data_IF_945979061819
#
_entry.id   IF_945979061819
#
_cell.length_a   1.000
_cell.length_b   1.000
_cell.length_c   1.000
_cell.angle_alpha   90.00
_cell.angle_beta   90.00
_cell.angle_gamma   90.00
#
_symmetry.space_group_name_H-M   'P 1'
#
loop_
_entity.id
_entity.type
_entity.pdbx_description
1 polymer ?
#
# COMPACT_ATOMS: atom_id res chain seq x y z
N UNK A 1 -50.34 -28.65 23.01
CA UNK A 1 -50.12 -27.50 22.61
C UNK A 1 -49.25 -27.26 23.99
N UNK A 2 -49.07 -27.72 25.86
CA UNK A 2 -48.37 -27.69 26.34
C UNK A 2 -47.08 -28.46 25.65
N UNK A 3 -47.38 -29.92 25.29
CA UNK A 3 -46.20 -30.77 25.14
C UNK A 3 -45.39 -30.21 23.87
N UNK A 4 -46.24 -29.68 22.81
CA UNK A 4 -45.36 -28.94 22.10
C UNK A 4 -44.22 -27.30 22.39
N UNK A 5 -45.04 -26.92 23.31
CA UNK A 5 -43.65 -25.96 24.20
C UNK A 5 -42.67 -26.52 24.67
N UNK A 6 -43.01 -27.60 25.30
CA UNK A 6 -41.64 -28.29 26.00
C UNK A 6 -40.65 -28.84 24.99
N UNK A 7 -40.92 -29.48 24.06
CA UNK A 7 -40.55 -29.99 22.92
C UNK A 7 -39.56 -28.86 22.01
N UNK A 8 -39.78 -27.84 22.10
CA UNK A 8 -39.03 -26.73 21.83
C UNK A 8 -38.33 -25.73 22.77
N UNK A 9 -38.23 -25.79 23.88
CA UNK A 9 -37.31 -25.59 25.13
C UNK A 9 -36.32 -26.48 24.96
N UNK A 10 -36.80 -27.72 25.16
CA UNK A 10 -35.39 -28.82 25.28
C UNK A 10 -34.06 -27.95 24.35
N UNK A 11 -34.38 -28.07 23.27
CA UNK A 11 -33.48 -27.91 22.28
C UNK A 11 -32.54 -26.04 22.55
N UNK A 12 -33.52 -25.45 22.82
CA UNK A 12 -33.19 -24.21 22.87
C UNK A 12 -32.60 -24.22 24.61
N UNK A 13 -32.58 -24.99 25.47
CA UNK A 13 -31.53 -25.07 26.74
C UNK A 13 -30.43 -25.69 26.24
N UNK A 14 -29.95 -26.45 25.01
CA UNK A 14 -28.75 -26.77 24.96
C UNK A 14 -28.03 -25.18 24.70
N UNK A 15 -28.56 -24.21 24.02
CA UNK A 15 -27.96 -23.03 23.39
C UNK A 15 -28.02 -21.97 24.61
N UNK A 16 -29.14 -21.96 25.76
CA UNK A 16 -29.50 -21.10 26.54
C UNK A 16 -28.82 -20.37 27.23
N UNK A 17 -28.21 -18.95 27.14
CA UNK A 17 -26.96 -18.31 27.37
C UNK A 17 -27.68 -17.56 28.50
N UNK A 18 -26.51 -17.43 29.89
CA UNK A 18 -26.82 -16.67 30.98
C UNK A 18 -26.49 -15.23 30.67
N UNK A 19 -28.11 -15.07 30.75
CA UNK A 19 -28.92 -13.02 30.73
C UNK A 19 -27.57 -12.55 31.61
N UNK A 20 -27.66 -12.22 32.97
CA UNK A 20 -26.56 -11.34 33.56
C UNK A 20 -25.23 -11.41 33.20
N UNK A 21 -24.84 -12.28 32.75
CA UNK A 21 -23.34 -12.43 32.25
C UNK A 21 -23.58 -12.20 30.74
N UNK A 22 -24.53 -12.02 29.97
CA UNK A 22 -24.14 -11.53 28.77
C UNK A 22 -24.62 -9.75 28.93
N UNK A 23 -25.26 -9.50 29.88
CA UNK A 23 -25.61 -7.76 30.21
C UNK A 23 -24.62 -7.43 30.55
N UNK A 24 -23.76 -7.84 31.79
CA UNK A 24 -22.52 -6.96 32.10
C UNK A 24 -21.49 -6.90 31.26
N UNK A 25 -20.89 -8.32 30.16
CA UNK A 25 -20.60 -7.92 29.16
C UNK A 25 -21.17 -6.68 27.83
N UNK A 26 -21.89 -6.57 27.47
CA UNK A 26 -23.15 -5.62 27.12
C UNK A 26 -22.79 -4.51 27.06
N UNK A 27 -22.70 -4.17 28.45
CA UNK A 27 -22.49 -2.90 28.74
C UNK A 27 -21.06 -2.25 28.64
N UNK A 28 -20.27 -3.40 29.05
CA UNK A 28 -18.89 -3.28 28.61
C UNK A 28 -18.12 -2.71 27.35
N UNK A 29 -19.22 -3.28 26.21
CA UNK A 29 -19.19 -3.00 24.83
C UNK A 29 -20.01 -1.53 24.94
N UNK A 30 -20.92 -1.35 25.28
CA UNK A 30 -22.18 -0.54 24.91
C UNK A 30 -20.56 0.67 24.91
N UNK A 31 -19.89 0.81 26.65
CA UNK A 31 -19.34 1.98 26.87
C UNK A 31 -18.33 2.22 26.76
N UNK A 32 -17.53 1.07 25.46
CA UNK A 32 -16.01 1.23 24.91
C UNK A 32 -16.93 1.76 23.23
N UNK A 33 -17.80 1.47 22.86
CA UNK A 33 -18.41 1.65 21.42
C UNK A 33 -19.01 3.33 21.50
N UNK A 34 -19.08 3.80 22.80
CA UNK A 34 -19.94 5.07 23.02
C UNK A 34 -18.59 5.94 23.07
N UNK A 35 -17.24 5.48 23.52
CA UNK A 35 -16.13 6.63 23.97
C UNK A 35 -15.65 6.77 22.31
N UNK A 36 -15.70 5.15 21.76
CA UNK A 36 -15.36 5.47 20.10
C UNK A 36 -15.93 6.41 19.40
N UNK A 37 -17.18 6.76 19.76
CA UNK A 37 -17.84 7.28 18.78
C UNK A 37 -18.31 8.53 19.22
N UNK A 38 -17.35 8.90 20.66
CA UNK A 38 -17.87 10.34 21.10
C UNK A 38 -16.28 11.02 21.15
N UNK A 39 -15.38 10.19 22.11
CA UNK A 39 -14.18 10.22 21.69
C UNK A 39 -13.21 9.62 21.49
N UNK A 40 -13.27 10.01 19.67
CA UNK A 40 -12.72 8.58 19.12
C UNK A 40 -10.99 8.95 19.40
N UNK A 41 -10.26 9.84 19.69
CA UNK A 41 -8.72 10.48 19.51
C UNK A 41 -8.32 9.51 21.06
N UNK A 42 -9.09 10.29 22.09
CA UNK A 42 -8.98 9.79 23.17
C UNK A 42 -9.06 8.52 23.66
N UNK A 43 -9.96 7.85 22.55
CA UNK A 43 -10.01 5.88 23.38
C UNK A 43 -9.12 5.63 22.14
N UNK A 44 -8.93 5.99 21.25
CA UNK A 44 -7.49 5.46 20.22
C UNK A 44 -6.08 5.24 20.85
N UNK A 45 -6.16 6.67 21.35
CA UNK A 45 -4.85 6.83 22.38
C UNK A 45 -5.11 5.54 23.38
N UNK A 46 -6.43 6.05 23.96
CA UNK A 46 -5.73 5.01 25.41
C UNK A 46 -5.54 3.07 24.92
N UNK A 47 -6.36 3.18 23.79
CA UNK A 47 -6.66 1.98 23.46
C UNK A 47 -4.70 1.55 23.15
N UNK A 48 -4.26 2.58 22.01
CA UNK A 48 -2.41 2.11 22.00
C UNK A 48 -1.44 1.93 23.23
N UNK A 49 -2.31 2.55 24.25
CA UNK A 49 -1.35 2.69 25.38
C UNK A 49 -1.51 1.92 26.14
N UNK A 50 -2.61 0.44 25.92
CA UNK A 50 -2.86 -0.91 26.64
C UNK A 50 -2.40 -1.47 26.03
N UNK A 51 -2.06 -1.32 24.59
CA UNK A 51 -1.72 -2.50 23.89
C UNK A 51 -0.14 -2.46 22.94
N UNK A 52 0.60 -1.04 23.91
CA UNK A 52 1.34 -0.70 23.35
C UNK A 52 3.05 -1.70 23.40
N UNK A 53 2.95 -3.28 23.97
CA UNK A 53 3.52 -4.05 24.21
C UNK A 53 3.62 -5.48 23.09
N UNK A 54 2.53 -5.12 22.35
CA UNK A 54 2.11 -5.86 21.21
C UNK A 54 2.51 -5.38 19.86
N UNK A 55 3.26 -5.45 18.82
CA UNK A 55 3.56 -4.49 17.92
C UNK A 55 2.53 -4.97 16.55
N UNK A 56 1.87 -6.11 16.64
CA UNK A 56 0.82 -6.61 16.26
C UNK A 56 -0.28 -6.10 16.28
N UNK A 57 -0.82 -5.91 17.13
CA UNK A 57 -1.75 -5.19 17.79
C UNK A 57 -1.66 -3.44 17.49
N UNK A 58 -0.40 -3.04 18.28
CA UNK A 58 -0.09 -1.58 17.61
C UNK A 58 -0.42 -1.01 16.07
N UNK A 59 0.02 -2.23 15.03
CA UNK A 59 -0.45 -1.95 13.92
C UNK A 59 -1.58 -1.85 13.54
N UNK A 60 -2.67 -2.81 14.22
CA UNK A 60 -4.04 -3.23 13.68
C UNK A 60 -4.70 -1.64 14.60
N UNK A 61 -4.40 -0.95 15.75
CA UNK A 61 -4.92 0.19 16.20
C UNK A 61 -4.40 0.82 15.32
N UNK A 62 -3.14 1.24 14.80
CA UNK A 62 -2.56 2.02 14.06
C UNK A 62 -3.63 2.34 12.58
N UNK A 63 -3.85 1.66 12.14
CA UNK A 63 -4.05 1.10 10.69
C UNK A 63 -6.00 1.97 10.97
N UNK A 64 -6.21 1.19 11.88
CA UNK A 64 -7.69 1.42 12.77
C UNK A 64 -7.74 2.91 12.78
N UNK A 65 -6.85 3.60 12.90
CA UNK A 65 -6.52 5.21 13.71
C UNK A 65 -6.65 6.32 12.06
N UNK A 66 -6.00 5.14 11.04
CA UNK A 66 -6.05 6.09 9.94
C UNK A 66 -7.27 5.58 8.74
N UNK A 67 -8.28 5.01 9.23
CA UNK A 67 -9.69 4.26 8.75
C UNK A 67 -10.39 5.61 9.24
N UNK A 68 -10.46 5.90 10.58
CA UNK A 68 -11.03 6.81 11.30
C UNK A 68 -10.55 8.35 11.01
N UNK A 69 -9.29 8.78 10.31
CA UNK A 69 -9.17 9.83 9.91
C UNK A 69 -8.27 10.59 11.15
N UNK A 70 -7.83 9.71 11.84
CA UNK A 70 -6.35 10.19 12.95
C UNK A 70 -5.17 9.88 12.94
N UNK A 71 -4.45 10.45 12.42
CA UNK A 71 -3.00 10.60 11.96
C UNK A 71 -1.92 10.64 13.28
N UNK A 72 -0.97 9.63 12.94
CA UNK A 72 -0.59 9.03 14.09
C UNK A 72 1.03 9.00 13.51
N UNK A 73 1.71 10.47 14.26
CA UNK A 73 2.81 10.40 14.10
C UNK A 73 3.97 9.54 14.06
N UNK A 74 5.36 9.70 13.48
CA UNK A 74 6.15 9.12 13.83
C UNK A 74 6.89 9.25 15.48
N UNK A 75 7.88 8.86 16.29
CA UNK A 75 8.58 8.91 17.52
C UNK A 75 9.04 9.74 16.69
N UNK A 76 9.44 10.84 18.28
CA UNK A 76 10.36 12.26 18.15
C UNK A 76 10.65 12.27 19.27
N UNK A 77 12.22 12.63 19.56
CA UNK A 77 12.66 12.65 21.21
C UNK A 77 12.13 13.95 21.66
N UNK A 78 11.91 14.90 21.03
CA UNK A 78 11.56 16.54 21.58
C UNK A 78 9.89 16.55 21.97
N UNK A 79 9.18 15.97 21.09
CA UNK A 79 8.20 15.88 20.65
C UNK A 79 6.99 14.92 21.48
N UNK A 80 7.64 13.23 21.41
CA UNK A 80 7.02 12.09 21.85
C UNK A 80 7.01 12.35 23.37
N UNK A 81 5.85 11.72 24.12
CA UNK A 81 5.20 11.11 25.64
C UNK A 81 6.30 9.79 25.41
N UNK A 82 6.29 9.14 26.88
CA UNK A 82 6.76 7.71 27.06
C UNK A 82 5.90 6.79 26.45
N UNK A 83 4.31 7.19 26.47
CA UNK A 83 3.70 6.12 25.49
C UNK A 83 2.79 6.98 24.98
N UNK A 84 2.15 6.58 23.94
CA UNK A 84 1.36 7.01 22.61
C UNK A 84 0.51 8.25 23.59
N UNK A 85 0.59 9.32 22.82
CA UNK A 85 -0.03 10.71 23.45
C UNK A 85 -0.86 11.55 22.34
N UNK A 86 -1.64 11.95 22.60
CA UNK A 86 -2.73 13.08 21.78
C UNK A 86 -1.83 14.23 21.97
N UNK A 87 -1.57 14.45 20.31
CA UNK A 87 -1.16 16.12 20.86
C UNK A 87 -2.12 17.24 19.91
N UNK A 88 -3.13 16.68 19.72
CA UNK A 88 -3.96 17.73 18.89
C UNK A 88 -4.53 18.27 19.93
N UNK A 89 -5.41 19.58 19.78
CA UNK A 89 -6.39 20.02 21.00
C UNK A 89 -7.76 19.76 20.38
N UNK A 90 -8.39 20.29 21.11
CA UNK A 90 -10.10 20.08 20.78
C UNK A 90 -10.52 20.85 19.62
N UNK A 91 -11.31 20.28 18.97
CA UNK A 91 -11.58 21.05 17.70
C UNK A 91 -10.29 20.78 16.42
N UNK A 92 -9.44 20.17 16.66
CA UNK A 92 -8.81 19.98 15.63
C UNK A 92 -8.76 18.95 15.09
N UNK A 93 -7.75 18.38 14.06
CA UNK A 93 -7.90 16.88 13.26
C UNK A 93 -7.16 16.15 14.04
N UNK A 94 -7.55 14.71 14.67
CA UNK A 94 -7.37 14.18 15.65
C UNK A 94 -5.04 13.50 15.23
N UNK A 95 -4.59 13.69 16.20
CA UNK A 95 -3.20 13.43 15.98
C UNK A 95 -2.55 13.36 16.97
N UNK A 96 -2.11 11.81 17.05
CA UNK A 96 -1.53 10.77 18.46
C UNK A 96 -0.22 10.93 17.88
N UNK A 97 0.78 10.89 18.62
CA UNK A 97 2.35 10.90 18.62
C UNK A 97 2.27 9.05 19.28
N UNK A 98 3.72 9.00 18.29
CA UNK A 98 3.68 7.46 18.76
C UNK A 98 5.07 7.73 19.95
N UNK A 99 4.85 6.66 21.47
CA UNK A 99 5.30 6.61 22.22
C UNK A 99 6.49 5.84 22.22
N UNK A 100 7.52 6.66 22.84
CA UNK A 100 9.21 6.29 22.83
C UNK A 100 9.57 4.89 23.15
N UNK A 101 9.01 4.27 24.09
CA UNK A 101 8.44 2.97 25.14
C UNK A 101 8.22 1.73 23.88
N UNK A 102 6.98 2.34 22.93
CA UNK A 102 7.01 1.53 21.63
C UNK A 102 7.72 1.08 20.64
N UNK A 103 8.72 1.51 20.78
CA UNK A 103 10.24 1.31 19.85
C UNK A 103 11.04 -0.08 20.27
N UNK A 104 10.81 -0.75 19.51
CA UNK A 104 11.71 -2.18 19.50
C UNK A 104 13.24 -2.16 19.94
N UNK A 105 13.94 -2.49 20.95
CA UNK A 105 14.93 -2.39 21.22
C UNK A 105 14.92 -1.35 21.78
N UNK A 106 14.48 -0.73 22.06
CA UNK A 106 14.70 0.58 23.11
C UNK A 106 14.51 0.08 24.56
N UNK A 107 15.00 0.30 25.68
CA UNK A 107 14.72 -0.11 27.20
C UNK A 107 13.81 0.69 27.43
N UNK A 108 12.62 1.12 28.11
CA UNK A 108 12.45 1.58 29.05
C UNK A 108 12.51 2.60 30.17
N UNK A 109 14.16 2.28 30.52
CA UNK A 109 14.46 2.65 31.20
C UNK A 109 15.22 4.16 30.57
N UNK A 110 16.04 4.08 29.52
CA UNK A 110 16.59 4.95 28.76
C UNK A 110 15.19 5.82 28.23
N UNK A 111 13.89 5.30 28.27
CA UNK A 111 12.79 6.51 27.34
C UNK A 111 13.11 7.15 28.81
N UNK A 112 12.84 6.78 29.78
CA UNK A 112 12.37 7.12 31.41
C UNK A 112 13.38 8.80 31.53
N UNK A 113 14.83 8.17 31.21
CA UNK A 113 16.14 9.14 31.37
C UNK A 113 15.56 10.23 30.07
N UNK A 114 15.26 9.95 28.60
CA UNK A 114 15.41 10.81 27.43
C UNK A 114 13.78 11.82 27.95
N UNK A 115 12.70 11.19 28.36
CA UNK A 115 11.65 12.29 28.62
C UNK A 115 11.65 12.99 29.81
N UNK A 116 12.17 12.05 31.23
CA UNK A 116 12.28 13.57 32.16
C UNK A 116 13.40 14.69 31.81
N UNK A 117 14.42 14.25 31.39
CA UNK A 117 15.98 15.43 31.07
C UNK A 117 15.10 16.43 29.93
N UNK A 118 14.83 16.06 28.94
CA UNK A 118 13.29 17.01 28.57
C UNK A 118 12.35 17.72 29.05
N UNK A 119 11.69 17.12 30.41
CA UNK A 119 10.89 18.08 31.23
C UNK A 119 11.50 18.83 31.80
N UNK A 120 12.48 18.54 32.25
CA UNK A 120 13.33 19.38 33.22
C UNK A 120 14.28 20.17 32.35
N UNK A 121 14.62 20.44 31.34
CA UNK A 121 15.92 21.19 30.59
C UNK A 121 15.09 21.83 29.45
N UNK A 122 13.85 21.24 29.29
CA UNK A 122 13.42 21.53 27.28
C UNK A 122 14.30 20.97 26.64
N UNK A 123 13.42 21.05 25.23
CA UNK A 123 13.45 20.40 23.99
C UNK A 123 14.98 20.20 23.55
N UNK A 124 15.77 19.15 23.04
CA UNK A 124 17.13 19.24 22.58
C UNK A 124 17.31 19.32 21.04
N UNK A 125 18.48 20.75 21.46
CA UNK A 125 18.79 21.45 20.11
C UNK A 125 19.21 20.77 18.95
N UNK A 126 20.06 19.94 19.10
CA UNK A 126 20.81 19.19 18.06
C UNK A 126 21.38 17.81 18.64
N UNK A 127 21.71 16.69 18.19
CA UNK A 127 22.55 15.58 18.11
C UNK A 127 23.35 15.89 19.31
N UNK A 128 23.98 16.62 19.45
CA UNK A 128 25.00 17.27 20.24
C UNK A 128 24.78 17.33 21.54
N UNK A 129 23.47 18.19 21.97
CA UNK A 129 22.76 18.35 22.98
C UNK A 129 22.11 16.93 23.66
N UNK A 130 21.93 16.34 22.98
CA UNK A 130 20.93 14.96 22.87
C UNK A 130 22.43 14.26 23.71
N UNK A 131 23.25 14.26 23.17
CA UNK A 131 24.05 13.36 23.67
C UNK A 131 24.73 13.97 24.80
N UNK A 132 24.92 15.18 25.15
CA UNK A 132 26.03 15.45 25.94
C UNK A 132 24.65 16.24 27.40
N UNK A 133 23.87 15.56 27.20
CA UNK A 133 22.53 15.65 28.14
C UNK A 133 21.88 13.82 28.75
N UNK A 134 22.26 13.23 27.69
CA UNK A 134 21.09 11.73 28.20
C UNK A 134 22.26 11.12 28.19
N UNK A 135 22.84 10.91 29.29
CA UNK A 135 24.15 10.28 29.76
C UNK A 135 24.12 8.62 30.30
N UNK A 136 23.69 8.27 29.94
CA UNK A 136 22.57 7.11 30.60
C UNK A 136 23.19 5.77 30.17
N UNK A 137 23.84 4.45 30.77
CA UNK A 137 24.42 3.73 29.76
C UNK A 137 23.58 2.86 29.27
N UNK A 138 21.91 2.79 28.97
CA UNK A 138 21.39 2.31 28.51
C UNK A 138 21.41 2.84 27.07
N UNK A 139 22.04 4.32 26.84
CA UNK A 139 21.91 4.52 25.40
C UNK A 139 23.09 4.17 24.75
N UNK A 140 22.88 2.47 24.54
CA UNK A 140 24.16 1.15 23.45
C UNK A 140 23.68 1.81 22.40
N UNK A 141 24.47 1.16 21.39
CA UNK A 141 24.37 1.47 20.13
C UNK A 141 23.41 0.70 19.45
N UNK A 142 22.85 -0.61 20.32
CA UNK A 142 21.70 -1.07 19.21
C UNK A 142 20.03 -0.05 19.88
N UNK A 143 20.48 0.53 21.24
CA UNK A 143 19.41 1.84 21.40
C UNK A 143 19.19 3.15 20.38
N UNK A 144 20.66 3.87 20.02
CA UNK A 144 20.53 4.83 18.87
C UNK A 144 20.38 4.34 17.77
N UNK A 145 20.73 3.06 17.40
CA UNK A 145 19.90 2.68 16.16
C UNK A 145 18.90 2.69 15.75
N UNK A 146 17.87 2.01 16.74
CA UNK A 146 17.09 2.01 17.00
C UNK A 146 15.97 3.15 16.99
N UNK A 147 16.44 3.88 17.68
CA UNK A 147 15.69 5.71 17.67
C UNK A 147 16.20 6.30 16.63
N UNK A 148 16.95 5.61 15.53
CA UNK A 148 17.57 6.58 14.22
C UNK A 148 16.80 5.62 13.31
N UNK A 149 16.62 4.43 13.55
CA UNK A 149 15.81 3.79 12.47
C UNK A 149 14.09 3.95 12.23
N UNK A 150 14.11 4.34 13.52
CA UNK A 150 12.42 4.32 14.07
C UNK A 150 11.80 5.72 13.79
N UNK A 151 12.92 6.81 13.30
CA UNK A 151 12.50 7.95 13.08
C UNK A 151 12.69 9.20 14.34
N UNK A 152 13.02 9.08 15.21
CA UNK A 152 13.12 9.43 16.78
C UNK A 152 14.07 10.40 16.85
N UNK A 153 14.43 11.08 15.62
CA UNK A 153 16.03 11.75 15.87
C UNK A 153 16.11 12.89 14.64
N UNK A 154 15.16 12.28 13.86
CA UNK A 154 14.44 12.95 12.49
C UNK A 154 15.08 14.53 12.52
N UNK A 155 14.03 14.82 13.87
CA UNK A 155 14.36 16.15 14.81
C UNK A 155 15.43 17.17 14.33
N UNK A 156 16.60 16.61 14.41
CA UNK A 156 18.11 17.43 14.40
C UNK A 156 18.38 17.81 12.51
N UNK A 157 17.08 16.72 11.87
CA UNK A 157 17.74 17.29 10.06
C UNK A 157 18.62 16.29 9.91
N UNK A 158 19.18 15.89 10.14
CA UNK A 158 20.41 14.58 9.84
C UNK A 158 19.47 12.96 9.34
N UNK A 159 20.15 12.73 8.21
CA UNK A 159 19.66 11.51 7.80
C UNK A 159 20.13 10.51 8.27
N UNK A 160 19.21 9.74 8.56
CA UNK A 160 19.32 8.59 9.37
C UNK A 160 20.34 7.15 8.61
N UNK A 161 20.22 7.61 7.36
CA UNK A 161 22.02 6.53 6.56
C UNK A 161 23.11 7.20 7.43
N UNK A 162 23.29 8.68 7.52
CA UNK A 162 24.15 9.21 8.20
C UNK A 162 24.45 8.98 9.71
N UNK A 163 23.04 8.99 10.41
CA UNK A 163 23.25 8.89 11.54
C UNK A 163 23.72 7.22 12.00
N UNK A 164 23.15 6.43 11.30
CA UNK A 164 23.82 5.13 11.36
C UNK A 164 25.20 4.99 11.08
N UNK A 165 25.64 5.37 9.67
CA UNK A 165 26.99 5.30 9.35
C UNK A 165 27.93 5.77 10.50
N UNK A 166 27.78 6.64 11.39
CA UNK A 166 28.47 7.20 12.56
C UNK A 166 27.85 6.86 13.92
N UNK A 167 27.23 5.56 14.08
CA UNK A 167 26.70 5.48 15.41
C UNK A 167 27.64 4.85 16.20
N UNK A 168 28.47 4.21 15.88
CA UNK A 168 30.10 4.18 16.92
C UNK A 168 30.93 5.82 16.85
N UNK A 169 31.05 6.85 15.87
CA UNK A 169 31.42 7.78 16.47
C UNK A 169 30.39 8.64 17.62
N UNK A 170 29.40 8.65 17.46
CA UNK A 170 27.99 9.20 18.24
C UNK A 170 28.06 8.46 19.99
N UNK A 171 28.46 7.43 19.87
CA UNK A 171 28.85 6.30 20.93
C UNK A 171 29.92 6.79 21.51
N UNK A 172 31.46 6.95 21.16
CA UNK A 172 32.34 7.31 21.57
C UNK A 172 32.17 9.09 22.16
N UNK A 173 31.55 9.56 21.43
CA UNK A 173 31.30 10.51 22.22
C UNK A 173 30.62 11.23 22.84
N UNK A 174 29.60 10.25 23.21
CA UNK A 174 28.82 10.43 24.17
C UNK A 174 29.82 10.00 25.85
N UNK A 175 31.06 8.63 25.04
CA UNK A 175 31.67 8.57 26.61
C UNK A 175 32.68 9.40 26.78
N UNK A 176 33.17 10.05 26.28
CA UNK A 176 34.33 11.03 26.16
C UNK A 176 33.89 12.04 26.74
N UNK A 177 32.82 12.88 26.95
CA UNK A 177 31.75 13.64 27.80
C UNK A 177 31.66 13.39 28.75
N UNK A 178 30.88 11.87 29.02
CA UNK A 178 31.34 11.21 30.61
C UNK A 178 32.36 11.15 30.79
N UNK A 179 33.25 11.02 30.31
CA UNK A 179 34.65 10.46 31.09
C UNK A 179 35.26 12.34 31.59
N UNK A 180 35.40 12.92 30.51
CA UNK A 180 35.72 14.76 31.02
C UNK A 180 35.19 15.09 32.49
N UNK A 181 33.83 14.92 32.51
CA UNK A 181 32.87 15.56 33.67
C UNK A 181 33.49 14.75 35.06
N UNK A 182 34.02 13.34 34.99
CA UNK A 182 34.48 12.83 36.34
C UNK A 182 35.58 13.30 36.37
N UNK A 183 36.47 13.31 35.43
CA UNK A 183 37.69 14.58 35.24
C UNK A 183 37.62 15.34 35.80
N UNK A 184 36.97 16.51 35.62
CA UNK A 184 37.22 18.10 35.48
C UNK A 184 36.42 17.99 37.52
N UNK A 185 35.57 17.19 37.99
CA UNK A 185 35.49 17.19 39.24
C UNK A 185 36.44 16.48 39.91
N UNK A 186 37.23 16.22 39.46
CA UNK A 186 38.53 16.39 40.63
C UNK A 186 40.26 17.12 40.16
N UNK A 187 39.66 18.00 39.10
CA UNK A 187 41.20 19.01 38.93
C UNK A 187 40.28 20.35 39.74
N UNK A 188 41.99 20.66 40.30
CA UNK A 188 41.92 22.05 40.89
C UNK A 188 41.98 23.10 39.68
N UNK A 189 42.08 22.94 38.68
CA UNK A 189 41.97 24.19 37.20
C UNK A 189 40.59 24.18 36.55
N UNK A 190 39.49 24.06 37.31
CA UNK A 190 37.81 23.73 36.59
C UNK A 190 37.73 25.16 36.66
N UNK A 191 38.56 26.54 37.35
CA UNK A 191 37.77 27.88 36.56
C UNK A 191 38.06 28.59 35.25
N UNK A 192 38.76 27.76 34.54
CA UNK A 192 39.17 28.11 33.10
C UNK A 192 38.25 27.25 31.88
N UNK A 193 37.03 26.90 31.93
CA UNK A 193 36.48 26.68 30.99
C UNK A 193 36.50 27.48 30.04
N UNK A 194 37.59 26.77 29.21
CA UNK A 194 37.28 27.30 27.82
C UNK A 194 36.43 25.84 26.91
N UNK A 195 35.33 26.60 26.96
CA UNK A 195 34.09 25.50 26.23
C UNK A 195 34.87 25.07 25.64
N UNK A 196 35.52 23.88 25.08
CA UNK A 196 35.72 23.51 23.45
C UNK A 196 34.14 22.60 22.71
N UNK A 197 33.93 24.12 21.96
CA UNK A 197 32.58 23.10 21.12
C UNK A 197 32.93 21.90 20.60
N UNK A 198 32.80 20.48 21.52
CA UNK A 198 33.17 19.60 20.82
C UNK A 198 32.07 18.85 19.95
N UNK A 199 31.97 18.94 18.74
CA UNK A 199 31.17 18.77 17.78
C UNK A 199 31.47 17.24 17.74
N UNK A 200 30.28 16.19 17.43
CA UNK A 200 30.33 15.38 17.01
C UNK A 200 31.10 14.76 15.53
N UNK A 201 32.03 14.52 15.31
CA UNK A 201 32.50 14.18 14.06
C UNK A 201 31.78 13.34 13.48
N UNK A 202 30.85 13.43 12.33
CA UNK A 202 30.15 12.52 11.37
C UNK A 202 31.02 12.46 10.24
N UNK A 203 30.86 11.45 9.75
CA UNK A 203 31.50 11.04 8.46
C UNK A 203 30.57 11.24 7.57
N UNK A 204 30.74 12.02 6.30
CA UNK A 204 30.13 11.72 5.19
C UNK A 204 29.42 10.24 4.96
N UNK A 205 27.87 10.47 4.42
CA UNK A 205 27.41 9.24 4.14
C UNK A 205 26.59 9.42 3.11
N UNK A 206 25.79 8.31 2.59
CA UNK A 206 24.82 8.34 1.62
C UNK A 206 23.43 8.18 2.46
N UNK A 207 22.59 9.36 1.78
CA UNK A 207 21.42 9.34 2.51
C UNK A 207 20.55 8.23 1.92
N UNK A 208 19.89 8.12 3.09
CA UNK A 208 19.08 6.17 2.95
C UNK A 208 17.73 6.89 1.97
N UNK A 209 17.01 5.48 0.78
CA UNK A 209 16.31 5.72 0.31
C UNK A 209 14.85 5.71 1.57
N UNK A 210 13.90 5.69 1.02
CA UNK A 210 12.54 6.30 1.55
C UNK A 210 12.17 4.77 2.03
N UNK A 211 12.42 3.86 1.02
CA UNK A 211 11.94 2.51 1.23
C UNK A 211 12.83 1.68 2.15
N UNK A 212 13.68 1.82 2.28
CA UNK A 212 14.87 1.57 3.10
C UNK A 212 14.73 2.15 4.77
N UNK A 213 14.00 3.05 4.44
CA UNK A 213 13.12 3.68 6.11
C UNK A 213 11.63 2.93 6.29
N UNK A 214 11.46 3.13 5.57
CA UNK A 214 9.85 1.98 6.02
C UNK A 214 10.19 0.88 6.41
N UNK A 215 11.24 0.13 5.77
CA UNK A 215 11.51 -1.24 6.31
C UNK A 215 11.94 -1.45 7.80
N UNK A 216 12.53 -0.61 8.26
CA UNK A 216 12.93 0.11 9.18
C UNK A 216 11.93 0.26 10.71
N UNK A 217 10.99 0.95 9.82
CA UNK A 217 9.51 0.84 10.86
C UNK A 217 8.85 -0.08 10.53
N UNK A 218 8.85 -0.65 9.71
CA UNK A 218 7.55 -1.95 9.64
C UNK A 218 8.83 -2.98 10.53
N UNK A 219 9.90 -3.26 11.08
CA UNK A 219 10.76 -3.98 11.75
C UNK A 219 10.54 -3.49 13.36
N UNK A 220 10.74 -2.57 13.41
CA UNK A 220 10.88 -1.81 14.53
C UNK A 220 9.44 -1.02 15.15
N UNK A 221 8.60 -0.49 14.20
CA UNK A 221 7.54 -0.18 15.43
C UNK A 221 5.97 -0.63 14.90
N UNK A 222 6.44 -1.79 14.10
CA UNK A 222 5.43 -2.75 13.16
C UNK A 222 4.55 -1.99 12.34
N UNK A 223 4.54 -1.03 11.77
CA UNK A 223 4.12 0.17 10.83
C UNK A 223 4.96 1.19 9.98
N UNK A 224 4.13 1.44 8.92
CA UNK A 224 5.01 2.05 7.77
C UNK A 224 4.40 3.59 8.49
N UNK A 225 4.85 4.44 9.03
CA UNK A 225 4.41 5.69 9.22
C UNK A 225 4.80 6.82 8.38
N UNK A 226 6.02 6.90 7.73
CA UNK A 226 6.39 8.12 7.46
C UNK A 226 5.92 8.68 5.74
N UNK A 227 5.84 7.22 5.19
CA UNK A 227 4.22 7.21 4.05
C UNK A 227 4.05 6.02 4.19
N UNK A 228 3.22 6.37 3.11
CA UNK A 228 2.56 4.87 2.46
C UNK A 228 3.32 4.26 1.47
N UNK A 229 3.87 2.33 1.01
CA UNK A 229 4.43 2.02 0.38
C UNK A 229 3.69 2.25 -0.60
N UNK A 230 2.54 2.24 -1.05
CA UNK A 230 1.86 2.44 -2.38
C UNK A 230 2.70 3.58 -3.23
N UNK A 231 2.86 4.78 -2.46
CA UNK A 231 2.92 6.48 -2.89
C UNK A 231 3.89 5.88 -4.28
N UNK A 232 4.78 5.54 -3.95
CA UNK A 232 5.78 5.50 -5.41
C UNK A 232 5.11 4.93 -6.61
N UNK A 233 4.04 4.12 -6.65
CA UNK A 233 3.63 3.78 -7.84
C UNK A 233 2.19 4.39 -8.17
N UNK A 234 1.65 5.17 -6.80
CA UNK A 234 0.61 5.81 -7.32
C UNK A 234 1.10 7.52 -8.30
N UNK A 235 2.12 7.87 -8.05
CA UNK A 235 2.88 8.75 -8.26
C UNK A 235 3.63 8.75 -9.63
N UNK A 236 3.71 7.41 -9.81
CA UNK A 236 4.14 6.72 -10.88
C UNK A 236 3.27 6.54 -12.09
N UNK A 237 2.32 6.07 -11.46
CA UNK A 237 0.63 5.51 -11.98
C UNK A 237 -0.44 6.56 -11.88
N UNK A 238 -0.13 8.09 -12.18
CA UNK A 238 -1.11 8.67 -11.48
C UNK A 238 -2.17 9.06 -12.36
N UNK A 239 -1.77 9.15 -13.49
CA UNK A 239 -2.58 9.35 -14.55
C UNK A 239 -3.63 8.06 -15.22
N UNK A 240 -3.12 7.10 -14.72
CA UNK A 240 -4.24 5.62 -15.02
C UNK A 240 -4.73 5.33 -13.70
N UNK A 241 -4.26 5.59 -12.26
CA UNK A 241 -5.04 5.18 -11.36
C UNK A 241 -6.00 6.01 -10.61
N UNK A 242 -6.86 5.78 -10.47
CA UNK A 242 -8.60 6.38 -9.51
C UNK A 242 -8.01 6.04 -7.90
N UNK A 243 -7.91 6.85 -7.62
CA UNK A 243 -7.73 7.30 -5.89
C UNK A 243 -8.62 6.45 -5.32
N UNK A 244 -8.49 5.70 -3.92
CA UNK A 244 -9.91 4.79 -3.45
C UNK A 244 -10.62 5.41 -3.05
N UNK A 245 -10.32 6.48 -2.48
CA UNK A 245 -11.51 7.63 -1.89
C UNK A 245 -12.50 8.09 -3.14
N UNK A 246 -12.00 8.27 -4.51
CA UNK A 246 -12.61 8.38 -5.65
C UNK A 246 -13.61 7.74 -6.37
N UNK A 247 -13.36 6.46 -5.68
CA UNK A 247 -13.88 5.68 -7.00
C UNK A 247 -15.81 5.54 -6.36
N UNK A 248 -15.89 6.04 -5.22
CA UNK A 248 -17.59 6.24 -4.98
C UNK A 248 -17.99 6.89 -6.23
N UNK A 249 -17.14 7.78 -6.34
CA UNK A 249 -18.12 9.67 -7.65
C UNK A 249 -17.85 8.74 -8.83
N UNK A 250 -17.14 7.95 -9.23
CA UNK A 250 -16.88 6.94 -10.45
C UNK A 250 -18.24 6.80 -11.18
N UNK A 251 -18.36 6.52 -12.75
CA UNK A 251 -19.99 5.85 -12.96
C UNK A 251 -20.24 4.51 -12.19
N UNK A 252 -21.42 4.25 -11.91
CA UNK A 252 -21.81 2.53 -12.15
C UNK A 252 -21.92 1.94 -13.47
N UNK A 253 -21.13 0.75 -13.32
CA UNK A 253 -21.04 -0.09 -14.59
C UNK A 253 -20.05 0.29 -14.95
N UNK A 254 -19.15 1.29 -14.45
CA UNK A 254 -17.90 1.93 -15.29
C UNK A 254 -16.54 0.99 -15.16
N UNK A 255 -15.58 0.95 -15.82
CA UNK A 255 -14.07 0.10 -15.67
C UNK A 255 -13.31 1.05 -14.92
N UNK A 256 -12.70 0.85 -13.89
CA UNK A 256 -11.42 1.70 -13.08
C UNK A 256 -10.46 0.94 -13.34
N UNK A 257 -9.60 1.57 -12.68
CA UNK A 257 -8.35 1.07 -12.56
C UNK A 257 -8.09 1.15 -11.06
N UNK A 258 -7.32 0.83 -10.43
CA UNK A 258 -7.62 1.00 -9.12
C UNK A 258 -5.88 0.68 -8.75
N UNK A 259 -5.44 0.95 -7.86
CA UNK A 259 -3.94 0.42 -7.09
C UNK A 259 -4.03 0.32 -5.64
N UNK A 260 -3.09 -0.66 -5.01
CA UNK A 260 -2.88 -0.75 -3.94
C UNK A 260 -1.75 -2.02 -3.03
N UNK A 261 -1.91 -2.20 -1.83
CA UNK A 261 -1.35 -2.77 -1.32
C UNK A 261 -2.61 -3.88 -0.61
N UNK A 262 -2.21 -5.35 -0.38
CA UNK A 262 -3.12 -6.30 -0.17
C UNK A 262 -3.41 -5.79 1.31
N UNK A 263 -4.09 -6.00 2.10
CA UNK A 263 -4.79 -5.73 3.68
C UNK A 263 -4.76 -6.36 4.04
N UNK A 264 -5.94 -7.52 3.40
CA UNK A 264 -6.21 -8.68 4.36
C UNK A 264 -6.88 -8.69 2.70
N UNK A 265 -7.02 -11.04 3.04
CA UNK A 265 -7.71 -11.67 2.22
C UNK A 265 -8.53 -12.24 2.50
N UNK A 266 -9.81 -12.67 3.29
CA UNK A 266 -10.90 -13.49 2.99
C UNK A 266 -11.53 -14.62 1.90
N UNK A 267 -11.31 -15.33 2.42
CA UNK A 267 -12.04 -16.79 1.20
C UNK A 267 -13.68 -17.41 1.71
N UNK A 268 -13.86 -17.03 0.79
CA UNK A 268 -15.76 -17.77 0.64
C UNK A 268 -16.12 -18.86 -0.38
N UNK A 269 -16.21 -19.52 0.33
CA UNK A 269 -17.12 -21.00 -1.00
C UNK A 269 -18.31 -20.35 -0.89
N UNK A 270 -18.60 -20.65 -2.51
CA UNK A 270 -19.65 -20.10 -2.76
C UNK A 270 -20.94 -21.23 -2.94
N UNK A 271 -22.23 -20.91 -3.06
CA UNK A 271 -22.68 -22.11 -2.82
C UNK A 271 -22.77 -23.78 -3.62
N UNK A 272 -21.96 -22.88 -4.93
CA UNK A 272 -21.54 -24.02 -6.28
C UNK A 272 -20.25 -24.74 -5.96
N UNK A 273 -19.91 -24.19 -4.15
CA UNK A 273 -18.57 -24.97 -4.26
C UNK A 273 -17.19 -24.26 -4.76
N UNK A 274 -17.11 -23.34 -5.54
CA UNK A 274 -15.80 -22.43 -6.20
C UNK A 274 -15.28 -21.41 -4.79
N UNK A 275 -14.34 -21.02 -4.92
CA UNK A 275 -13.28 -20.47 -4.21
C UNK A 275 -13.90 -18.39 -4.76
N UNK A 276 -14.30 -17.98 -3.47
CA UNK A 276 -14.50 -16.58 -4.54
C UNK A 276 -13.70 -15.59 -2.57
N UNK A 277 -12.82 -14.26 -3.29
CA UNK A 277 -12.49 -13.75 -2.50
C UNK A 277 -13.02 -12.21 -2.30
N UNK A 278 -13.08 -11.82 -0.85
CA UNK A 278 -13.31 -10.41 -0.48
C UNK A 278 -11.85 -10.13 -0.06
N UNK A 279 -11.08 -9.10 -0.94
CA UNK A 279 -9.44 -8.67 -0.83
C UNK A 279 -9.86 -7.31 -0.36
N UNK A 280 -9.40 -6.28 0.76
CA UNK A 280 -9.28 -5.40 1.41
C UNK A 280 -7.73 -4.65 0.65
N UNK A 281 -8.16 -3.66 -0.20
CA UNK A 281 -6.63 -3.09 -0.14
C UNK A 281 -6.58 -1.75 0.26
N UNK A 282 -5.52 -0.83 0.48
CA UNK A 282 -4.91 0.13 0.73
C UNK A 282 -3.81 1.05 0.07
N UNK A 283 -4.87 2.46 -0.23
CA UNK A 283 -3.34 3.42 -1.03
C UNK A 283 -3.20 4.11 0.07
N UNK A 284 -2.67 5.60 -1.03
CA UNK A 284 -2.28 6.94 0.12
C UNK A 284 -3.83 7.52 0.34
N UNK A 285 -4.80 7.23 -0.10
CA UNK A 285 -6.10 7.96 0.12
C UNK A 285 -6.69 7.27 0.67
N UNK A 286 -6.69 5.69 1.00
CA UNK A 286 -7.98 5.35 2.08
C UNK A 286 -7.47 3.94 1.72
N UNK A 287 -9.02 2.76 2.11
CA UNK A 287 -9.09 1.61 2.02
C UNK A 287 -10.69 1.43 0.88
N UNK A 288 -10.78 -0.08 0.33
CA UNK A 288 -11.72 -0.52 0.37
C UNK A 288 -11.40 -2.15 -0.35
N UNK A 289 -12.83 -2.49 -0.07
CA UNK A 289 -12.91 -4.28 -0.36
C UNK A 289 -13.46 -4.21 -1.92
N UNK A 290 -12.73 -5.61 -2.28
CA UNK A 290 -12.63 -5.67 -3.52
C UNK A 290 -13.33 -6.97 -3.68
N UNK A 291 -14.32 -7.35 -4.52
CA UNK A 291 -14.69 -8.49 -4.77
C UNK A 291 -13.84 -9.51 -5.79
N UNK A 292 -13.83 -10.43 -5.03
CA UNK A 292 -12.91 -11.45 -6.66
C UNK A 292 -13.60 -12.69 -7.46
N UNK A 293 -14.17 -12.80 -7.71
CA UNK A 293 -15.14 -13.94 -8.59
C UNK A 293 -14.16 -14.87 -8.78
N UNK A 294 -14.47 -16.05 -8.72
CA UNK A 294 -14.03 -17.70 -8.85
C UNK A 294 -13.27 -17.81 -10.33
N UNK A 295 -13.91 -17.37 -11.30
CA UNK A 295 -12.98 -17.38 -13.01
C UNK A 295 -11.52 -16.45 -12.18
N UNK A 296 -12.23 -15.08 -12.00
CA UNK A 296 -10.92 -14.05 -11.66
C UNK A 296 -9.57 -14.65 -10.94
N UNK A 297 -10.31 -15.16 -10.14
CA UNK A 297 -9.74 -16.25 -8.73
C UNK A 297 -8.14 -16.77 -9.28
N UNK A 298 -8.99 -17.98 -10.49
CA UNK A 298 -8.46 -19.42 -10.63
C UNK A 298 -7.17 -19.04 -11.50
N UNK A 299 -7.30 -17.50 -12.33
CA UNK A 299 -6.29 -17.21 -13.15
C UNK A 299 -5.51 -15.96 -12.40
N UNK A 300 -5.48 -15.35 -10.68
CA UNK A 300 -4.42 -14.59 -10.44
C UNK A 300 -4.36 -14.90 -9.16
N UNK A 301 -4.37 -16.45 -8.76
CA UNK A 301 -4.45 -17.10 -7.46
C UNK A 301 -2.96 -16.95 -6.54
N UNK A 302 -1.96 -16.25 -7.21
CA UNK A 302 -0.75 -16.19 -6.74
C UNK A 302 -0.59 -14.61 -5.99
N UNK A 303 -1.42 -14.23 -6.83
CA UNK A 303 -1.08 -12.66 -6.42
C UNK A 303 -2.15 -11.79 -4.87
N UNK A 304 -3.10 -12.53 -4.82
CA UNK A 304 -3.76 -12.34 -3.39
C UNK A 304 -2.83 -12.73 -2.22
N UNK A 305 -1.78 -11.93 -1.88
CA UNK A 305 -1.13 -12.22 -0.77
C UNK A 305 -1.02 -10.90 -0.44
N UNK A 306 -1.38 -11.28 1.42
CA UNK A 306 -0.86 -9.56 1.71
C UNK A 306 0.52 -8.88 1.86
N UNK A 307 0.15 -7.58 1.64
CA UNK A 307 1.52 -6.95 1.44
C UNK A 307 1.85 -6.76 0.20
N UNK A 308 1.33 -7.51 -0.98
CA UNK A 308 1.21 -7.41 -2.68
C UNK A 308 0.89 -6.58 -2.92
N UNK A 309 1.87 -5.56 -3.68
CA UNK A 309 1.53 -4.20 -4.99
C UNK A 309 0.72 -4.31 -6.02
N UNK A 310 -0.86 -4.11 -5.91
CA UNK A 310 -1.05 -4.72 -7.19
C UNK A 310 -1.86 -3.30 -7.73
N UNK A 311 -1.77 -3.47 -8.85
CA UNK A 311 -2.65 -2.72 -10.07
C UNK A 311 -3.81 -3.86 -10.41
N UNK A 312 -5.30 -3.47 -10.14
CA UNK A 312 -6.31 -3.93 -10.41
C UNK A 312 -7.04 -3.07 -11.40
N UNK A 313 -7.77 -3.83 -12.22
CA UNK A 313 -8.72 -3.77 -13.30
C UNK A 313 -9.94 -4.14 -12.90
N UNK A 314 -10.84 -3.15 -12.73
CA UNK A 314 -11.91 -3.69 -12.43
C UNK A 314 -13.05 -2.79 -12.98
N UNK A 315 -14.97 -3.45 -12.27
CA UNK A 315 -15.99 -2.45 -12.40
C UNK A 315 -16.34 -2.26 -11.47
N UNK A 316 -17.00 -0.98 -11.07
CA UNK A 316 -17.76 -0.59 -10.20
C UNK A 316 -18.96 -1.68 -10.53
N UNK A 317 -19.98 -1.57 -9.28
CA UNK A 317 -20.95 -2.20 -9.19
C UNK A 317 -22.02 -1.34 -9.48
N UNK A 318 -23.34 -2.05 -10.27
CA UNK A 318 -24.54 -1.52 -10.55
C UNK A 318 -25.75 -0.56 -9.90
N UNK A 319 -25.90 -1.24 -8.68
CA UNK A 319 -26.33 -0.99 -7.63
C UNK A 319 -25.94 -0.21 -6.72
N UNK A 320 -26.20 0.97 -6.32
CA UNK A 320 -25.77 2.58 -5.47
C UNK A 320 -25.97 1.90 -3.64
N UNK A 321 -24.96 2.06 -3.45
CA UNK A 321 -24.52 1.44 -1.97
C UNK A 321 -23.88 0.07 -1.67
N UNK A 322 -23.50 -0.51 -2.70
CA UNK A 322 -22.10 -1.57 -2.73
C UNK A 322 -21.13 -0.97 -3.17
N UNK A 323 -19.94 -0.35 -2.40
CA UNK A 323 -18.45 0.28 -2.47
C UNK A 323 -17.66 -0.79 -2.45
N UNK A 324 -17.70 -1.75 -3.65
CA UNK A 324 -16.76 -3.00 -3.24
C UNK A 324 -16.20 -2.91 -5.23
N UNK A 325 -15.55 -2.95 -5.56
CA UNK A 325 -14.70 -2.83 -7.15
C UNK A 325 -14.65 -4.41 -7.20
N UNK A 326 -15.37 -4.98 -8.23
CA UNK A 326 -15.22 -6.50 -8.66
C UNK A 326 -13.88 -6.59 -9.90
N UNK A 327 -12.96 -7.04 -9.42
CA UNK A 327 -11.74 -7.58 -9.72
C UNK A 327 -11.83 -8.54 -10.85
N UNK A 328 -11.24 -7.64 -12.04
CA UNK A 328 -11.46 -8.76 -13.48
C UNK A 328 -9.90 -9.02 -14.23
N UNK A 329 -9.11 -7.93 -13.91
CA UNK A 329 -7.25 -7.99 -14.24
C UNK A 329 -6.57 -7.46 -13.50
N UNK A 330 -6.10 -8.20 -12.95
CA UNK A 330 -4.50 -7.92 -11.73
C UNK A 330 -3.14 -8.28 -12.02
N UNK A 331 -2.56 -7.10 -11.78
CA UNK A 331 -0.58 -6.90 -12.48
C UNK A 331 -0.32 -6.41 -10.56
N UNK A 332 1.21 -7.43 -10.59
CA UNK A 332 1.94 -7.53 -9.50
C UNK A 332 2.69 -6.17 -9.77
N UNK A 333 2.86 -4.93 -9.14
CA UNK A 333 3.36 -3.60 -9.36
C UNK A 333 4.78 -4.32 -8.62
N UNK A 334 5.68 -3.69 -9.17
CA UNK A 334 7.32 -3.33 -8.65
C UNK A 334 7.77 -2.06 -8.99
N UNK A 335 8.81 -1.67 -9.04
CA UNK A 335 9.19 -0.49 -9.55
C UNK A 335 9.63 -0.48 -11.11
N UNK A 336 10.31 -1.42 -11.42
CA UNK A 336 10.47 -1.59 -12.45
C UNK A 336 9.64 -1.94 -13.62
N UNK A 337 8.34 -2.47 -13.45
CA UNK A 337 7.65 -2.84 -14.02
C UNK A 337 6.21 -1.69 -14.11
N UNK A 338 6.03 -0.81 -12.58
CA UNK A 338 4.98 -0.16 -12.94
C UNK A 338 4.48 1.31 -14.18
N UNK A 339 5.53 1.35 -14.89
CA UNK A 339 5.74 2.28 -16.09
C UNK A 339 4.51 1.37 -17.19
N UNK A 340 5.65 0.58 -17.14
CA UNK A 340 5.17 -0.44 -18.38
C UNK A 340 3.03 -0.58 -18.21
N UNK A 341 3.07 -1.86 -16.78
CA UNK A 341 1.73 -1.72 -17.07
C UNK A 341 0.85 -0.97 -16.82
N UNK A 342 1.49 0.65 -16.10
CA UNK A 342 0.60 1.71 -16.36
C UNK A 342 0.56 1.71 -17.81
N UNK A 343 1.08 1.86 -18.71
CA UNK A 343 0.48 2.11 -20.26
C UNK A 343 0.48 1.19 -20.67
N UNK A 344 -0.10 0.24 -20.41
CA UNK A 344 -0.53 -0.87 -20.67
C UNK A 344 -1.99 -1.11 -20.51
N UNK A 345 -2.51 -1.07 -19.18
CA UNK A 345 -3.45 -0.65 -18.84
C UNK A 345 -4.25 0.35 -18.94
N UNK A 346 -3.97 1.78 -19.32
CA UNK A 346 -4.27 3.04 -19.90
C UNK A 346 -4.91 2.69 -21.40
N UNK A 347 -3.78 1.90 -22.42
CA UNK A 347 -3.90 1.48 -23.70
C UNK A 347 -5.54 0.51 -23.62
N UNK A 348 -5.27 -0.15 -22.95
CA UNK A 348 -6.22 -0.56 -22.51
C UNK A 348 -7.71 0.46 -22.18
N UNK A 349 -8.00 0.96 -20.82
CA UNK A 349 -8.96 1.97 -21.41
C UNK A 349 -9.37 2.80 -22.22
N UNK A 350 -8.42 3.12 -23.65
CA UNK A 350 -8.78 3.97 -24.92
C UNK A 350 -9.58 2.88 -25.38
N UNK A 351 -9.04 1.40 -25.47
CA UNK A 351 -9.69 0.37 -26.28
C UNK A 351 -11.16 -0.10 -25.73
N UNK A 352 -11.20 0.49 -24.76
CA UNK A 352 -12.78 -0.23 -24.05
C UNK A 352 -13.62 0.75 -24.07
N UNK A 353 -13.52 2.16 -24.71
CA UNK A 353 -14.68 2.76 -24.83
C UNK A 353 -15.03 2.70 -26.07
N UNK A 354 -14.39 1.59 -26.94
CA UNK A 354 -14.47 1.53 -28.54
C UNK A 354 -14.23 -0.09 -28.87
N UNK A 355 -14.87 -1.01 -28.88
CA UNK A 355 -14.92 -1.96 -29.40
C UNK A 355 -14.54 -3.33 -28.52
N UNK A 356 -15.66 -4.37 -28.63
CA UNK A 356 -15.34 -5.81 -28.49
C UNK A 356 -14.19 -6.36 -28.66
N UNK A 357 -13.68 -6.84 -26.90
CA UNK A 357 -12.51 -7.70 -27.58
C UNK A 357 -12.98 -8.75 -28.52
N UNK A 358 -11.24 -8.63 -29.34
CA UNK A 358 -10.75 -10.47 -29.75
C UNK A 358 -9.63 -10.67 -29.61
N UNK A 359 -9.23 -11.74 -29.08
CA UNK A 359 -7.63 -12.44 -28.98
C UNK A 359 -7.20 -12.71 -30.53
N UNK A 360 -6.06 -12.56 -30.18
CA UNK A 360 -5.33 -12.92 -31.66
C UNK A 360 -5.14 -14.51 -32.19
N UNK A 361 -6.38 -14.28 -33.34
CA UNK A 361 -6.06 -15.41 -34.02
C UNK A 361 -5.06 -14.99 -35.26
N UNK A 362 -4.79 -16.23 -36.08
CA UNK A 362 -4.12 -15.84 -37.06
C UNK A 362 -4.74 -15.15 -38.06
N UNK A 363 -4.52 -14.34 -38.38
CA UNK A 363 -4.52 -12.98 -39.39
C UNK A 363 -3.98 -12.50 -40.42
N UNK A 364 -5.06 -11.98 -41.16
CA UNK A 364 -4.32 -11.28 -42.80
C UNK A 364 -4.65 -10.00 -43.09
N UNK A 365 -4.38 -8.99 -42.48
CA UNK A 365 -5.11 -7.49 -42.71
C UNK A 365 -4.42 -7.15 -44.56
N UNK A 366 -5.29 -6.63 -45.05
CA UNK A 366 -5.00 -5.70 -46.07
C UNK A 366 -5.97 -4.71 -45.88
N UNK A 367 -5.02 -3.68 -46.81
CA UNK A 367 -5.18 -1.98 -46.36
C UNK A 367 -5.72 -1.79 -47.68
N UNK A 368 -6.63 -0.99 -47.76
CA UNK A 368 -7.36 -0.58 -49.03
C UNK A 368 -8.17 0.82 -48.90
N UNK A 369 -8.20 1.81 -49.45
CA UNK A 369 -8.95 2.73 -49.70
C UNK A 369 -10.37 2.53 -50.34
N UNK A 370 -11.35 3.25 -50.31
CA UNK A 370 -13.02 2.58 -50.18
C UNK A 370 -13.01 2.43 -51.67
N UNK A 371 -12.24 3.20 -52.42
CA UNK A 371 -12.20 3.09 -54.42
C UNK A 371 -11.87 1.85 -54.55
N UNK A 372 -10.69 1.17 -54.10
CA UNK A 372 -9.74 0.33 -53.89
C UNK A 372 -10.66 -1.37 -54.02
N UNK A 373 -11.39 -0.91 -52.61
CA UNK A 373 -11.99 -2.48 -52.31
C UNK A 373 -12.95 -2.59 -53.28
N UNK A 374 -13.30 -1.50 -53.89
CA UNK A 374 -14.70 -1.06 -55.10
C UNK A 374 -14.03 -1.73 -56.03
N UNK A 375 -13.18 -1.60 -56.17
CA UNK A 375 -12.12 -1.85 -58.08
C UNK A 375 -11.60 -3.77 -57.79
N UNK A 376 -10.97 -4.08 -56.72
CA UNK A 376 -10.02 -5.28 -56.30
C UNK A 376 -11.58 -6.67 -55.72
N UNK A 377 -12.62 -5.71 -55.79
CA UNK A 377 -13.57 -6.57 -54.35
C UNK A 377 -13.76 -7.93 -55.15
N UNK A 378 -14.34 -8.20 -56.44
CA UNK A 378 -14.32 -9.34 -56.90
C UNK A 378 -13.05 -10.15 -56.95
N UNK A 379 -12.11 -9.45 -57.38
CA UNK A 379 -10.92 -10.60 -57.70
C UNK A 379 -10.48 -10.87 -56.51
N UNK A 380 -10.28 -10.10 -55.39
CA UNK A 380 -9.83 -10.59 -54.10
C UNK A 380 -10.99 -11.93 -53.23
N UNK A 381 -12.22 -11.80 -53.86
CA UNK A 381 -12.80 -12.74 -53.36
C UNK A 381 -12.58 -14.18 -53.96
N UNK A 382 -12.47 -13.90 -55.28
CA UNK A 382 -12.01 -14.84 -56.31
C UNK A 382 -10.40 -15.38 -55.91
N UNK A 383 -10.05 -14.86 -55.44
CA UNK A 383 -8.44 -14.86 -54.65
C UNK A 383 -8.56 -15.86 -53.42
N UNK A 384 -9.38 -15.53 -53.14
CA UNK A 384 -9.78 -16.11 -51.46
C UNK A 384 -10.00 -17.36 -51.58
N UNK A 385 -11.03 -17.92 -52.52
CA UNK A 385 -11.15 -19.24 -52.56
C UNK A 385 -10.56 -20.02 -53.68
N UNK A 386 -9.45 -19.69 -54.14
CA UNK A 386 -8.39 -20.48 -54.62
C UNK A 386 -7.01 -21.01 -53.56
N UNK A 387 -6.92 -20.54 -51.99
CA UNK A 387 -6.43 -20.89 -51.39
C UNK A 387 -7.16 -21.00 -50.19
N UNK A 388 -7.36 -21.64 -49.89
CA UNK A 388 -8.49 -21.81 -48.52
C UNK A 388 -7.58 -22.44 -47.39
N UNK A 389 -7.78 -21.70 -46.16
CA UNK A 389 -6.59 -22.02 -45.05
C UNK A 389 -7.05 -21.84 -43.69
N UNK A 390 -6.21 -21.67 -42.90
CA UNK A 390 -6.21 -20.65 -41.37
C UNK A 390 -6.08 -19.44 -40.70
N UNK A 391 -5.48 -18.54 -41.54
CA UNK A 391 -5.68 -17.27 -41.69
C UNK A 391 -6.75 -16.60 -41.80
N UNK A 392 -7.26 -15.86 -40.80
CA UNK A 392 -8.89 -14.96 -40.89
C UNK A 392 -8.45 -14.05 -41.38
N UNK A 393 -9.37 -13.74 -42.81
CA UNK A 393 -8.90 -12.34 -43.48
C UNK A 393 -9.87 -10.96 -43.11
N UNK A 394 -9.16 -10.05 -42.93
CA UNK A 394 -9.50 -8.61 -43.11
C UNK A 394 -8.97 -7.33 -43.97
N UNK A 395 -10.24 -6.62 -44.71
CA UNK A 395 -10.00 -5.93 -45.32
C UNK A 395 -10.13 -4.60 -43.94
N UNK A 396 -9.12 -3.82 -44.18
CA UNK A 396 -9.29 -2.66 -43.71
C UNK A 396 -9.16 -1.48 -44.46
N UNK A 397 -9.92 -0.63 -43.90
CA UNK A 397 -10.90 0.71 -45.02
C UNK A 397 -10.78 2.00 -43.70
N UNK A 398 -10.45 2.90 -44.94
CA UNK A 398 -10.35 4.37 -43.56
C UNK A 398 -11.67 4.29 -42.93
N UNK A 399 -11.08 4.13 -41.67
CA UNK A 399 -12.29 4.36 -40.58
C UNK A 399 -13.06 3.07 -40.41
N UNK A 400 -13.10 1.83 -41.01
CA UNK A 400 -13.60 0.89 -40.78
C UNK A 400 -12.89 -0.51 -41.25
N UNK A 401 -13.52 -1.90 -40.40
CA UNK A 401 -12.46 -3.21 -40.62
C UNK A 401 -13.58 -4.29 -41.13
N UNK A 402 -13.52 -4.58 -41.66
CA UNK A 402 -14.39 -5.47 -42.77
C UNK A 402 -13.76 -6.61 -42.61
N UNK A 403 -14.47 -7.73 -41.74
CA UNK A 403 -14.30 -9.05 -41.68
C UNK A 403 -14.65 -10.13 -42.76
N UNK A 404 -14.02 -10.49 -43.60
CA UNK A 404 -13.94 -11.15 -44.63
C UNK A 404 -14.49 -12.62 -44.10
N UNK A 405 -15.48 -13.14 -44.78
CA UNK A 405 -16.24 -14.63 -44.62
C UNK A 405 -15.01 -15.76 -45.14
N UNK A 406 -13.75 -15.86 -45.48
CA UNK A 406 -12.90 -16.60 -46.09
C UNK A 406 -11.70 -16.31 -45.15
N UNK A 407 -11.79 -17.75 -44.75
CA UNK A 407 -9.91 -17.82 -44.90
C UNK A 407 -8.73 -18.46 -45.90
N UNK A 408 -7.75 -17.99 -45.71
CA UNK A 408 -6.82 -18.47 -46.56
C UNK A 408 -5.64 -18.84 -45.82
N UNK A 409 -4.55 -19.93 -46.58
CA UNK A 409 -3.75 -20.15 -46.60
C UNK A 409 -2.88 -19.17 -46.59
N UNK A 410 -1.34 -19.02 -46.11
CA UNK A 410 -0.64 -18.04 -45.76
C UNK A 410 0.48 -18.60 -46.46
N UNK A 411 1.30 -17.98 -47.40
CA UNK A 411 2.88 -18.50 -47.55
C UNK A 411 3.53 -17.19 -48.69
N UNK A 412 4.56 -17.20 -49.16
CA UNK A 412 5.47 -16.21 -49.52
C UNK A 412 4.96 -15.99 -50.98
N UNK A 413 4.43 -17.17 -51.55
CA UNK A 413 4.01 -17.49 -53.15
C UNK A 413 2.43 -16.56 -53.11
N UNK A 414 1.64 -16.89 -51.95
CA UNK A 414 0.32 -16.52 -52.17
C UNK A 414 0.55 -14.89 -51.26
N UNK A 415 1.78 -14.35 -50.68
CA UNK A 415 2.21 -12.69 -50.77
C UNK A 415 2.48 -12.05 -52.35
N UNK A 416 3.12 -12.96 -52.57
CA UNK A 416 3.74 -12.31 -54.30
C UNK A 416 2.31 -12.07 -55.30
N UNK A 417 1.39 -13.46 -55.02
CA UNK A 417 0.36 -13.55 -56.09
C UNK A 417 -0.94 -12.16 -55.29
N UNK A 418 -0.70 -12.26 -53.98
CA UNK A 418 -1.63 -10.61 -53.30
C UNK A 418 -0.89 -9.26 -54.07
N UNK A 419 0.02 -9.48 -54.14
CA UNK A 419 0.87 -8.16 -54.50
C UNK A 419 0.51 -7.87 -55.89
N UNK A 420 0.43 -8.26 -56.42
CA UNK A 420 -0.15 -8.65 -58.22
C UNK A 420 -1.22 -7.72 -58.25
N UNK A 421 -2.47 -8.12 -57.14
CA UNK A 421 -3.47 -8.07 -57.01
C UNK A 421 -4.28 -6.27 -56.72
N UNK A 422 -3.54 -5.98 -55.65
CA UNK A 422 -3.69 -5.39 -54.84
C UNK A 422 -2.05 -3.74 -54.60
N UNK A 423 -1.20 -4.47 -55.30
CA UNK A 423 0.02 -3.47 -55.30
C UNK A 423 0.99 -4.11 -53.60
N UNK A 424 2.05 -4.08 -53.60
CA UNK A 424 2.80 -4.28 -52.87
C UNK A 424 2.65 -3.49 -51.29
N UNK A 425 3.22 -3.90 -50.43
CA UNK A 425 3.03 -3.25 -48.88
C UNK A 425 1.10 -3.10 -48.56
N UNK A 426 0.60 -3.82 -49.30
CA UNK A 426 -0.98 -3.24 -48.94
C UNK A 426 -1.60 -4.67 -48.07
N UNK A 427 -0.31 -5.23 -47.37
CA UNK A 427 -0.63 -6.44 -46.48
C UNK A 427 -0.78 -6.46 -45.04
N UNK A 428 -0.67 -6.80 -43.77
CA UNK A 428 0.09 -7.50 -42.84
C UNK A 428 -0.47 -8.77 -42.20
N UNK A 429 0.98 -9.30 -41.56
CA UNK A 429 0.29 -10.60 -40.95
C UNK A 429 0.61 -10.99 -39.42
N UNK A 430 -0.82 -11.60 -38.87
CA UNK A 430 -0.50 -11.88 -37.56
C UNK A 430 -0.55 -13.66 -37.89
N UNK A 431 0.47 -13.93 -37.56
CA UNK A 431 0.84 -15.07 -37.50
C UNK A 431 0.71 -15.71 -35.54
N UNK A 432 -0.53 -16.18 -35.23
CA UNK A 432 -0.62 -16.23 -33.77
C UNK A 432 0.37 -17.37 -33.57
N UNK A 433 0.83 -16.35 -32.03
CA UNK A 433 2.15 -17.53 -31.15
C UNK A 433 1.99 -18.67 -30.94
#
# INVERSE_FOLDING_TARGET
MVTDLWERIKPFASYGFNKSHAASYGMVAYQTAYMKANYPVQYMTAVLRAEFGDSDKVAAIVNECRNMNIQVLPPDVNESFRNFAMVSEPGEPGIIRFGLTAIKNVGGHIVEVIYKEKKEHGPYKDLEDFLTRVKDKDLNKKSVESLVKAGALDCFGIDRGKLLANSENILLFSKQIKERDVTNQGSLFSGTSIALDTKVVLKDGEDVSMEKKLQWEKELLGVYISSHPFLFYQEKMRDTLVPLSAVEEQPRDAWVVIGGIVASVKKKVTKKGSIMLFVTIEDTTGNMELLVFPKTFERTKPLWVEGNRLCIVGKTPKEVGDNKVFAENVYVLNKENAEEVGRAVSLGKSSVTTGENQRADKSVFIMLTNDEARLYGDDLKMFFGQYPGDHQVFIKLPGNTIKANSKILWNEKIAISLEEIVGPDKYTVVNGS
#
